data_IF_766264214233
#
_entry.id   IF_766264214233
#
_cell.length_a   1.000
_cell.length_b   1.000
_cell.length_c   1.000
_cell.angle_alpha   90.00
_cell.angle_beta   90.00
_cell.angle_gamma   90.00
#
_symmetry.space_group_name_H-M   'P 1'
#
loop_
_entity.id
_entity.type
_entity.pdbx_description
1 polymer ?
#
# COMPACT_ATOMS: atom_id res chain seq x y z
N UNK A 1 4.87 17.72 12.17
CA UNK A 1 4.64 18.99 11.50
C UNK A 1 5.55 19.14 10.04
N UNK A 2 7.06 18.99 10.09
CA UNK A 2 7.53 19.62 8.60
C UNK A 2 7.30 18.00 7.77
N UNK A 3 6.62 16.77 8.24
CA UNK A 3 6.40 14.94 7.83
C UNK A 3 5.32 15.64 7.04
N UNK A 4 4.15 16.29 7.66
CA UNK A 4 3.12 16.69 6.90
C UNK A 4 3.02 17.88 6.25
N UNK A 5 3.69 18.83 6.29
CA UNK A 5 4.62 19.80 5.35
C UNK A 5 4.65 19.91 4.47
N UNK A 6 5.95 18.33 4.06
CA UNK A 6 6.26 17.71 2.79
C UNK A 6 5.08 16.83 2.01
N UNK A 7 4.10 16.40 2.56
CA UNK A 7 2.70 15.63 2.33
C UNK A 7 2.01 16.67 1.62
N UNK A 8 1.72 17.86 1.98
CA UNK A 8 0.57 18.53 1.79
C UNK A 8 1.10 19.95 1.19
N UNK A 9 2.18 19.99 0.73
CA UNK A 9 3.02 20.95 -0.11
C UNK A 9 2.36 20.58 -1.28
N UNK A 10 2.56 19.38 -2.21
CA UNK A 10 2.14 19.64 -3.20
C UNK A 10 0.89 19.82 -3.58
N UNK A 11 -0.01 20.07 -2.73
CA UNK A 11 -0.98 20.64 -2.57
C UNK A 11 -1.82 21.93 -2.39
N UNK A 12 -0.75 22.55 -2.20
CA UNK A 12 -0.27 23.79 -1.93
C UNK A 12 -0.93 24.63 -0.46
N UNK A 13 -0.71 23.53 0.58
CA UNK A 13 -1.32 23.83 1.86
C UNK A 13 -0.50 23.52 2.94
N UNK A 14 -0.09 24.74 3.68
CA UNK A 14 0.53 24.69 4.71
C UNK A 14 0.31 24.20 6.21
N UNK A 15 0.53 23.69 6.99
CA UNK A 15 0.29 23.15 8.24
C UNK A 15 0.83 24.02 8.98
N UNK A 16 0.10 24.77 9.53
CA UNK A 16 0.25 25.25 11.00
C UNK A 16 -0.09 24.59 12.48
N UNK A 17 0.23 25.11 13.11
CA UNK A 17 -0.45 24.81 14.76
C UNK A 17 -2.36 25.33 15.10
N UNK A 18 -3.15 24.38 15.24
CA UNK A 18 -4.50 25.20 15.50
C UNK A 18 -4.50 25.19 17.20
N UNK A 19 -5.83 25.78 17.99
CA UNK A 19 -5.80 25.70 19.15
C UNK A 19 -6.89 24.52 19.46
N UNK A 20 -6.60 24.50 21.00
CA UNK A 20 -8.45 23.69 21.40
C UNK A 20 -9.22 24.93 22.08
N UNK A 21 -10.26 24.51 22.19
CA UNK A 21 -11.47 25.66 22.85
C UNK A 21 -11.56 24.87 24.19
N UNK A 22 -11.66 26.01 24.76
CA UNK A 22 -12.08 25.52 26.77
C UNK A 22 -13.27 26.05 26.20
N UNK A 23 -13.49 25.55 27.88
CA UNK A 23 -15.16 25.04 28.51
C UNK A 23 -15.89 26.50 27.95
N UNK A 24 -15.37 27.75 28.48
CA UNK A 24 -15.93 29.12 27.88
C UNK A 24 -16.13 29.60 27.23
N UNK A 25 -14.92 29.44 26.16
CA UNK A 25 -14.74 29.28 24.39
C UNK A 25 -16.02 28.43 23.72
N UNK A 26 -15.91 27.58 24.25
CA UNK A 26 -16.81 26.72 23.81
C UNK A 26 -18.31 27.00 23.88
N UNK A 27 -18.85 27.73 24.96
CA UNK A 27 -20.24 28.36 25.52
C UNK A 27 -20.09 29.71 24.70
N UNK A 28 -19.22 30.09 24.53
CA UNK A 28 -19.22 31.45 23.50
C UNK A 28 -19.14 31.24 21.98
N UNK A 29 -18.79 29.85 21.69
CA UNK A 29 -19.08 29.37 20.11
C UNK A 29 -20.24 28.35 20.27
N UNK A 30 -21.04 28.86 20.84
CA UNK A 30 -22.13 27.74 21.15
C UNK A 30 -22.76 28.39 19.80
N UNK A 31 -23.50 29.66 19.76
CA UNK A 31 -23.95 30.26 18.59
C UNK A 31 -23.21 30.60 17.24
N UNK A 32 -22.09 30.27 17.24
CA UNK A 32 -21.40 30.61 16.03
C UNK A 32 -22.20 30.07 14.28
N UNK A 33 -22.58 31.27 14.03
CA UNK A 33 -22.92 30.67 12.59
C UNK A 33 -22.24 31.03 11.45
N UNK A 34 -22.30 30.30 10.42
CA UNK A 34 -21.88 30.93 8.78
C UNK A 34 -22.78 32.28 8.46
N UNK A 35 -22.19 33.50 8.32
CA UNK A 35 -22.36 34.35 7.90
C UNK A 35 -21.46 35.32 7.07
N UNK A 36 -21.71 36.55 6.39
CA UNK A 36 -20.61 36.88 5.48
C UNK A 36 -19.40 37.47 6.72
N UNK A 37 -18.13 37.14 6.05
CA UNK A 37 -17.05 37.56 6.81
C UNK A 37 -16.55 36.85 8.31
N UNK A 38 -17.71 35.84 8.46
CA UNK A 38 -17.07 35.00 9.46
C UNK A 38 -15.84 33.65 8.82
N UNK A 39 -15.68 32.90 9.81
CA UNK A 39 -14.91 31.91 9.63
C UNK A 39 -15.43 30.76 9.40
N UNK A 40 -15.03 30.03 8.72
CA UNK A 40 -15.44 28.66 8.11
C UNK A 40 -14.60 27.75 8.39
N UNK A 41 -14.39 26.58 8.59
CA UNK A 41 -13.82 25.25 8.82
C UNK A 41 -14.23 24.38 7.94
N UNK A 42 -12.99 23.79 7.26
CA UNK A 42 -13.30 22.48 5.98
C UNK A 42 -12.72 21.27 7.01
N UNK A 43 -13.11 20.87 7.79
CA UNK A 43 -12.93 19.61 8.45
C UNK A 43 -12.22 18.61 7.63
N UNK A 44 -10.96 17.92 7.38
CA UNK A 44 -10.26 16.97 6.56
C UNK A 44 -10.17 15.71 7.01
N UNK A 45 -9.91 16.20 8.40
CA UNK A 45 -9.48 14.83 9.63
C UNK A 45 -10.18 15.21 11.12
N UNK A 46 -11.26 14.41 11.66
CA UNK A 46 -11.79 15.24 12.85
C UNK A 46 -11.45 13.70 14.04
N UNK A 47 -11.43 13.90 15.26
CA UNK A 47 -11.30 12.58 15.31
C UNK A 47 -9.98 12.63 16.86
N UNK A 48 -9.36 10.99 17.09
CA UNK A 48 -8.11 11.46 17.54
C UNK A 48 -7.29 12.88 17.24
N UNK A 49 -7.36 13.04 16.25
CA UNK A 49 -6.29 14.06 15.44
C UNK A 49 -7.41 15.34 14.81
N UNK A 50 -7.24 16.58 14.76
CA UNK A 50 -8.30 17.34 14.24
C UNK A 50 -7.49 17.93 13.10
N UNK A 51 -7.56 18.13 11.69
CA UNK A 51 -6.81 18.77 10.37
C UNK A 51 -7.92 19.21 9.82
N UNK A 52 -7.81 20.88 9.76
CA UNK A 52 -9.01 21.32 9.37
C UNK A 52 -8.47 22.43 8.70
N UNK A 53 -8.93 22.71 7.49
CA UNK A 53 -8.98 24.07 6.25
C UNK A 53 -9.40 25.10 7.42
N UNK A 54 -9.43 26.12 7.43
CA UNK A 54 -9.64 27.77 7.55
C UNK A 54 -9.80 28.44 6.90
N UNK A 55 -10.92 29.25 6.19
CA UNK A 55 -10.93 30.28 5.46
C UNK A 55 -11.94 31.28 5.99
N UNK A 56 -12.90 32.16 4.85
CA UNK A 56 -13.73 33.23 5.03
C UNK A 56 -15.54 32.97 4.42
N UNK A 57 -16.30 32.99 5.10
CA UNK A 57 -17.43 33.15 4.31
C UNK A 57 -17.56 34.34 3.54
N UNK A 58 -17.79 34.37 2.62
CA UNK A 58 -17.97 35.47 1.33
C UNK A 58 -19.57 35.68 1.62
N UNK A 59 -20.36 35.25 1.61
CA UNK A 59 -21.83 35.13 1.81
C UNK A 59 -22.46 33.90 2.16
N UNK A 60 -23.97 33.86 2.70
CA UNK A 60 -24.97 33.37 2.60
C UNK A 60 -26.23 33.32 2.26
N UNK A 61 -26.73 32.84 1.46
CA UNK A 61 -28.23 32.90 0.40
C UNK A 61 -29.21 31.80 0.67
N UNK A 62 -30.18 31.73 1.32
CA UNK A 62 -31.23 30.70 1.56
C UNK A 62 -30.38 29.66 2.23
N UNK A 63 -28.94 29.89 2.89
CA UNK A 63 -28.85 28.29 3.43
C UNK A 63 -27.91 27.74 3.03
N UNK A 64 -27.69 28.50 1.45
CA UNK A 64 -26.73 28.05 0.57
C UNK A 64 -25.09 29.34 1.19
N UNK A 65 -24.10 28.74 1.14
CA UNK A 65 -22.67 29.16 1.39
C UNK A 65 -21.49 29.62 0.56
N UNK A 66 -21.78 30.54 -0.08
CA UNK A 66 -20.34 31.18 -0.92
C UNK A 66 -18.86 31.52 0.20
N UNK A 67 -17.81 30.60 0.14
CA UNK A 67 -16.77 30.72 1.01
C UNK A 67 -15.72 30.78 -0.01
N UNK A 68 -14.46 31.22 0.49
CA UNK A 68 -13.21 31.51 0.08
C UNK A 68 -13.54 32.39 -1.33
N UNK A 69 -12.41 33.12 -1.16
CA UNK A 69 -11.85 34.12 -2.26
C UNK A 69 -10.93 33.25 -3.30
N UNK A 70 -11.44 31.73 -3.31
CA UNK A 70 -10.45 30.84 -4.31
C UNK A 70 -10.82 29.29 -4.21
N UNK A 71 -10.47 29.06 -5.27
CA UNK A 71 -10.77 27.72 -4.99
C UNK A 71 -10.02 26.71 -4.18
N UNK A 72 -10.26 25.96 -3.65
CA UNK A 72 -9.47 24.74 -3.05
C UNK A 72 -8.52 24.10 -3.53
N UNK A 73 -9.28 23.15 -4.57
CA UNK A 73 -8.48 22.31 -5.57
C UNK A 73 -9.07 22.64 -7.51
N UNK A 74 -10.64 23.34 -7.34
CA UNK A 74 -10.88 23.76 -8.46
C UNK A 74 -11.77 22.19 -9.68
N UNK A 75 -11.86 21.85 -8.72
CA UNK A 75 -12.45 20.14 -9.05
C UNK A 75 -13.77 20.02 -9.40
N UNK A 76 -14.53 21.00 -9.52
CA UNK A 76 -15.90 21.61 -9.87
C UNK A 76 -16.85 20.60 -8.73
N UNK A 77 -17.27 19.64 -8.87
CA UNK A 77 -17.76 18.57 -7.69
C UNK A 77 -17.28 18.41 -6.71
N UNK A 78 -17.25 18.34 -5.27
CA UNK A 78 -17.00 18.23 -4.48
C UNK A 78 -17.55 17.63 -3.07
N UNK A 79 -16.91 17.09 -1.83
CA UNK A 79 -17.52 16.79 -1.12
C UNK A 79 -17.16 16.71 0.42
N UNK A 80 -16.83 18.03 1.13
CA UNK A 80 -16.24 18.42 1.94
C UNK A 80 -16.77 19.17 2.69
N UNK A 81 -16.65 18.20 4.30
CA UNK A 81 -17.52 18.89 5.61
C UNK A 81 -17.07 20.64 5.47
N UNK A 82 -18.15 21.47 6.41
CA UNK A 82 -18.17 22.30 6.63
C UNK A 82 -18.84 22.82 7.94
N UNK A 83 -18.43 23.74 8.59
CA UNK A 83 -18.33 24.68 9.63
C UNK A 83 -17.76 25.66 10.32
N UNK A 84 -18.73 26.04 10.94
CA UNK A 84 -18.18 27.74 11.63
C UNK A 84 -16.64 27.12 12.34
N UNK A 85 -15.93 28.09 12.41
CA UNK A 85 -14.22 28.26 13.06
C UNK A 85 -14.41 29.33 14.49
N UNK A 86 -13.74 29.20 15.23
CA UNK A 86 -13.38 30.24 16.54
C UNK A 86 -12.02 30.65 16.14
N UNK A 87 -11.46 31.78 16.25
CA UNK A 87 -10.53 32.42 15.97
C UNK A 87 -9.93 33.00 17.25
N UNK A 88 -8.38 32.62 17.51
CA UNK A 88 -8.50 32.73 19.06
C UNK A 88 -7.56 34.18 18.52
N UNK A 89 -6.46 34.49 17.21
CA UNK A 89 -5.88 35.48 17.35
C UNK A 89 -5.28 34.99 16.06
N UNK A 90 -4.62 35.96 15.48
CA UNK A 90 -3.61 36.67 14.20
C UNK A 90 -2.30 36.26 14.84
N UNK A 91 -1.59 35.49 14.34
CA UNK A 91 -0.26 35.17 14.38
C UNK A 91 0.58 35.66 13.70
N UNK A 92 1.35 36.86 13.59
CA UNK A 92 2.04 37.51 12.35
C UNK A 92 3.33 36.54 12.46
N UNK A 93 4.20 36.51 11.22
CA UNK A 93 5.26 36.35 11.34
C UNK A 93 5.80 36.47 10.10
N UNK A 94 7.17 36.81 10.03
CA UNK A 94 7.88 37.60 8.59
C UNK A 94 7.37 36.35 7.16
N UNK A 95 7.53 35.11 7.49
CA UNK A 95 7.17 34.32 6.30
C UNK A 95 5.33 33.96 5.44
N UNK A 96 4.97 33.86 6.85
CA UNK A 96 3.20 33.81 6.43
C UNK A 96 2.59 34.44 7.64
N UNK A 97 1.62 35.48 7.85
CA UNK A 97 0.38 35.69 8.65
C UNK A 97 -0.44 34.59 8.51
N UNK A 98 -1.12 34.16 9.76
CA UNK A 98 -1.98 33.24 9.70
C UNK A 98 -3.11 33.36 11.13
N UNK A 99 -4.11 32.99 10.62
CA UNK A 99 -5.13 32.71 11.95
C UNK A 99 -5.23 31.61 12.85
N UNK A 100 -4.68 31.80 14.16
CA UNK A 100 -4.51 30.68 14.73
C UNK A 100 -6.61 30.28 15.16
N UNK A 101 -6.97 28.86 14.79
CA UNK A 101 -8.10 28.50 14.94
C UNK A 101 -8.38 27.43 15.91
N UNK A 102 -9.62 27.38 15.50
CA UNK A 102 -10.30 25.95 16.40
C UNK A 102 -11.52 25.60 15.46
N UNK A 103 -11.90 24.56 14.71
CA UNK A 103 -12.96 24.03 14.06
C UNK A 103 -14.05 23.71 14.95
N UNK A 104 -15.42 24.05 14.86
CA UNK A 104 -16.68 23.73 15.55
C UNK A 104 -16.94 22.85 14.91
N UNK A 105 -18.64 22.42 15.46
CA UNK A 105 -19.24 21.67 14.60
C UNK A 105 -19.34 21.36 13.36
N UNK A 106 -19.74 20.69 12.90
CA UNK A 106 -19.50 20.62 10.97
C UNK A 106 -21.42 20.77 10.95
N UNK A 107 -21.56 21.58 10.25
CA UNK A 107 -22.88 22.10 9.96
C UNK A 107 -23.22 22.47 8.86
N UNK A 108 -22.72 21.48 7.56
CA UNK A 108 -23.08 21.64 6.44
C UNK A 108 -21.95 20.91 5.51
N UNK A 109 -21.88 21.01 4.10
CA UNK A 109 -21.42 20.56 3.07
C UNK A 109 -21.51 21.70 1.99
N UNK A 110 -19.85 21.75 2.06
CA UNK A 110 -19.36 22.22 0.37
C UNK A 110 -19.48 21.10 -0.56
N UNK A 111 -19.79 21.47 -1.37
CA UNK A 111 -20.64 20.73 -3.06
C UNK A 111 -20.06 21.41 -3.86
N UNK A 112 -19.26 22.28 -4.33
CA UNK A 112 -18.49 23.08 -5.20
C UNK A 112 -17.31 23.36 -5.11
N UNK A 113 -16.61 22.88 -5.85
CA UNK A 113 -15.04 23.71 -5.85
C UNK A 113 -14.76 24.06 -7.44
N UNK A 114 -14.99 25.39 -7.39
CA UNK A 114 -14.79 26.32 -8.58
C UNK A 114 -13.58 27.54 -8.74
N UNK A 115 -13.13 27.89 -9.46
CA UNK A 115 -11.71 28.81 -10.06
C UNK A 115 -11.90 29.43 -8.54
N UNK A 116 -12.90 30.64 -8.65
CA UNK A 116 -13.25 31.60 -8.08
C UNK A 116 -13.69 31.38 -6.05
N UNK A 117 -13.78 30.31 -6.20
CA UNK A 117 -14.72 30.02 -4.98
C UNK A 117 -14.94 28.43 -4.87
N UNK A 118 -15.41 28.30 -3.38
CA UNK A 118 -15.87 27.29 -3.06
C UNK A 118 -17.78 27.46 -2.28
N UNK A 119 -18.76 26.63 -2.92
CA UNK A 119 -19.87 26.32 -2.47
C UNK A 119 -20.77 25.15 -1.54
N UNK A 120 -21.40 25.67 -0.77
CA UNK A 120 -22.13 24.58 -0.36
C UNK A 120 -23.63 25.08 0.64
N UNK A 121 -23.72 23.90 1.41
CA UNK A 121 -25.34 24.14 2.18
C UNK A 121 -25.44 23.99 3.53
N UNK A 122 -25.84 24.42 4.50
CA UNK A 122 -25.96 24.55 5.68
C UNK A 122 -26.94 23.36 5.26
N UNK A 123 -27.23 22.36 6.71
CA UNK A 123 -27.71 21.58 6.83
C UNK A 123 -27.48 19.77 6.41
N UNK A 124 -27.26 19.18 5.36
CA UNK A 124 -27.00 17.47 5.26
C UNK A 124 -25.38 17.61 5.52
N UNK A 125 -24.73 16.53 6.45
CA UNK A 125 -23.16 17.01 6.70
C UNK A 125 -22.65 15.64 5.45
N UNK A 126 -21.65 15.94 4.87
CA UNK A 126 -21.42 14.78 4.00
C UNK A 126 -20.58 13.46 5.23
N UNK A 127 -20.18 12.18 4.37
CA UNK A 127 -20.21 10.93 4.93
C UNK A 127 -18.71 11.37 4.89
N UNK A 128 -17.90 11.52 6.49
CA UNK A 128 -16.27 11.07 6.16
C UNK A 128 -16.29 9.20 6.50
N UNK A 129 -15.08 9.40 6.01
CA UNK A 129 -14.37 7.56 5.97
C UNK A 129 -13.88 7.30 7.64
N UNK A 130 -14.37 6.66 8.68
CA UNK A 130 -14.24 5.90 9.66
C UNK A 130 -12.88 5.31 9.22
N UNK A 131 -11.86 5.74 10.21
CA UNK A 131 -10.55 4.80 9.97
C UNK A 131 -9.91 4.52 11.65
N UNK A 132 -9.37 3.38 12.24
CA UNK A 132 -9.16 3.19 13.27
C UNK A 132 -7.74 2.29 13.15
N UNK A 133 -6.61 3.03 13.85
CA UNK A 133 -5.53 2.58 14.26
C UNK A 133 -4.85 1.99 15.28
N UNK A 134 -4.65 0.88 15.18
CA UNK A 134 -4.45 0.10 16.45
C UNK A 134 -2.75 -0.09 16.67
N UNK A 135 -2.14 0.13 17.80
CA UNK A 135 -0.41 0.02 18.20
C UNK A 135 -0.38 -0.36 18.96
N UNK A 136 0.69 -1.46 19.15
CA UNK A 136 0.64 -2.03 20.06
C UNK A 136 2.63 -2.17 20.26
N UNK A 137 3.00 -1.33 21.19
CA UNK A 137 4.37 -1.60 21.57
C UNK A 137 4.53 -3.20 22.52
N UNK A 138 5.55 -3.80 22.08
CA UNK A 138 5.46 -5.29 22.34
C UNK A 138 6.30 -5.24 23.54
N UNK A 139 7.18 -4.41 23.46
CA UNK A 139 8.61 -4.63 24.61
C UNK A 139 7.57 -3.39 25.71
N UNK A 140 7.23 -3.23 25.31
CA UNK A 140 6.05 -1.77 26.67
C UNK A 140 4.83 -2.18 27.21
N UNK A 141 4.32 -3.17 26.43
CA UNK A 141 3.04 -4.08 26.48
C UNK A 141 2.22 -2.83 26.75
N UNK A 142 2.07 -1.83 25.92
CA UNK A 142 1.31 -0.51 25.78
C UNK A 142 0.80 -1.11 24.44
N UNK A 143 -0.88 -0.90 24.56
CA UNK A 143 -2.19 -0.70 23.55
C UNK A 143 -2.45 0.47 23.19
N UNK A 144 -2.29 1.15 21.79
CA UNK A 144 -3.30 2.63 21.92
C UNK A 144 -3.86 2.26 20.57
N UNK A 145 -5.20 3.01 20.43
CA UNK A 145 -6.34 2.97 19.36
C UNK A 145 -6.89 4.51 19.55
N UNK A 146 -6.48 4.42 18.09
CA UNK A 146 -6.51 6.26 17.52
C UNK A 146 -7.74 5.73 16.87
N UNK A 147 -8.74 6.52 16.60
CA UNK A 147 -10.07 6.86 15.79
C UNK A 147 -10.26 7.90 15.19
N UNK A 148 -10.10 7.96 13.78
CA UNK A 148 -10.26 9.07 12.61
C UNK A 148 -11.35 8.93 12.12
N UNK A 149 -12.24 10.11 11.56
CA UNK A 149 -13.12 10.51 10.23
C UNK A 149 -12.19 11.25 9.25
N UNK A 150 -12.24 10.88 7.98
CA UNK A 150 -11.47 11.40 6.70
C UNK A 150 -12.24 11.89 5.61
N UNK A 151 -11.89 13.23 5.30
CA UNK A 151 -12.70 13.14 3.97
C UNK A 151 -12.71 12.41 3.00
N UNK A 152 -13.64 12.47 2.20
CA UNK A 152 -13.67 12.09 1.16
C UNK A 152 -12.80 12.71 0.20
N UNK A 153 -12.11 12.37 -0.54
CA UNK A 153 -11.30 12.98 -1.72
C UNK A 153 -9.60 12.30 -2.18
N UNK A 154 -10.20 12.12 -3.68
CA UNK A 154 -9.61 11.40 -4.53
C UNK A 154 -7.77 11.72 -4.04
N UNK A 155 -7.44 13.16 -3.94
CA UNK A 155 -6.21 13.09 -3.65
C UNK A 155 -5.68 13.21 -2.04
N UNK A 156 -7.04 13.45 -1.32
CA UNK A 156 -6.28 13.80 0.01
C UNK A 156 -6.43 12.46 0.59
N UNK A 157 -7.89 11.86 0.39
CA UNK A 157 -7.87 10.66 1.58
C UNK A 157 -6.64 9.76 1.34
N UNK A 158 -5.50 9.50 0.42
CA UNK A 158 -4.54 8.28 0.57
C UNK A 158 -3.06 9.14 1.14
N UNK A 159 -3.27 10.39 1.15
CA UNK A 159 -2.03 11.20 1.48
C UNK A 159 -2.35 11.75 3.36
N UNK A 160 -3.57 11.78 3.69
CA UNK A 160 -4.28 11.92 5.36
C UNK A 160 -4.23 10.59 5.76
N UNK A 161 -4.47 9.35 5.00
CA UNK A 161 -4.66 7.88 5.41
C UNK A 161 -2.88 7.68 6.07
N UNK A 162 -2.58 7.91 5.53
CA UNK A 162 -0.71 7.30 5.47
C UNK A 162 -0.65 8.46 6.41
N UNK A 163 -0.53 9.76 6.20
CA UNK A 163 -0.02 10.64 7.65
C UNK A 163 -0.41 10.28 9.01
N UNK A 164 -1.92 9.80 9.03
CA UNK A 164 -2.43 9.61 10.25
C UNK A 164 -1.82 8.10 11.04
N UNK A 165 -0.95 6.59 10.18
CA UNK A 165 -0.68 5.73 10.44
C UNK A 165 0.82 6.34 10.80
N UNK A 166 1.24 7.29 9.73
CA UNK A 166 2.79 7.43 10.38
C UNK A 166 2.40 8.38 11.98
N UNK A 167 1.61 9.21 12.36
CA UNK A 167 1.46 9.86 13.11
C UNK A 167 1.11 8.82 14.61
N UNK A 168 0.43 8.32 14.21
CA UNK A 168 0.26 7.29 14.97
C UNK A 168 1.28 6.29 15.68
N UNK A 169 2.33 5.99 15.30
CA UNK A 169 3.48 5.44 14.91
C UNK A 169 4.42 5.93 15.82
N UNK A 170 4.28 7.35 15.76
CA UNK A 170 5.23 8.36 17.00
C UNK A 170 4.33 8.80 18.25
N UNK A 171 3.48 8.56 18.27
CA UNK A 171 1.88 9.54 19.08
C UNK A 171 2.55 8.99 20.73
N UNK A 172 3.44 7.78 21.41
CA UNK A 172 4.09 7.28 22.04
C UNK A 172 5.81 8.60 22.14
N UNK A 173 6.57 7.51 21.32
CA UNK A 173 7.28 7.70 21.60
C UNK A 173 8.17 7.29 20.18
N UNK A 174 9.43 7.93 19.74
CA UNK A 174 10.40 7.56 18.72
C UNK A 174 10.49 5.86 18.84
N UNK A 175 10.48 5.76 17.75
CA UNK A 175 11.03 4.53 17.09
C UNK A 175 12.06 3.89 17.70
N UNK A 176 12.36 2.84 18.07
CA UNK A 176 13.65 2.24 18.77
C UNK A 176 14.76 2.27 17.24
N UNK A 177 15.87 2.68 17.22
CA UNK A 177 16.76 2.66 16.00
C UNK A 177 16.86 1.19 15.64
N UNK A 178 16.54 0.20 16.02
CA UNK A 178 16.28 -0.89 15.64
C UNK A 178 15.10 -1.79 15.72
N UNK A 179 14.59 -2.17 14.89
CA UNK A 179 12.45 -2.00 14.86
C UNK A 179 12.27 -3.14 13.92
N UNK A 180 11.24 -3.94 14.23
CA UNK A 180 10.10 -4.55 13.42
C UNK A 180 9.00 -4.39 13.91
N UNK A 181 8.43 -4.32 12.29
CA UNK A 181 7.33 -3.72 12.15
C UNK A 181 5.80 -5.01 11.99
N UNK A 182 5.17 -5.46 12.75
CA UNK A 182 3.97 -6.58 12.26
C UNK A 182 3.03 -5.65 12.05
N UNK A 183 2.19 -6.15 10.49
CA UNK A 183 1.42 -4.89 10.70
C UNK A 183 -0.19 -6.06 9.62
N UNK A 184 -1.38 -5.38 10.25
CA UNK A 184 -2.11 -6.31 9.16
C UNK A 184 -3.19 -4.98 8.95
N UNK A 185 -3.91 -5.27 7.61
CA UNK A 185 -5.18 -3.94 7.48
C UNK A 185 -5.79 -4.27 6.49
N UNK A 186 -7.31 -3.32 6.63
CA UNK A 186 -8.47 -4.20 5.75
C UNK A 186 -8.93 -2.18 5.12
N UNK A 187 -9.31 -2.17 3.90
CA UNK A 187 -9.90 -1.13 3.32
C UNK A 187 -10.91 -2.01 2.59
N UNK A 188 -11.95 -1.39 3.27
CA UNK A 188 -13.68 -1.55 2.30
C UNK A 188 -13.83 -0.48 1.38
N UNK A 189 -14.13 -0.65 -0.21
CA UNK A 189 -14.46 -0.11 -1.60
C UNK A 189 -15.81 -0.03 -1.72
N UNK A 190 -16.73 -0.67 -0.44
CA UNK A 190 -18.01 -0.94 -1.07
C UNK A 190 -18.37 -2.34 -1.78
N UNK A 191 -19.19 -1.57 -2.45
CA UNK A 191 -19.42 -2.47 -4.04
C UNK A 191 -18.64 -3.43 -4.38
N UNK A 192 -17.13 -2.17 -4.32
CA UNK A 192 -16.39 -2.68 -5.35
C UNK A 192 -15.86 -4.46 -4.80
N UNK A 193 -15.28 -4.04 -3.43
CA UNK A 193 -14.93 -5.58 -2.28
C UNK A 193 -14.09 -4.86 -1.44
N UNK A 194 -13.47 -6.12 -0.51
CA UNK A 194 -12.60 -5.54 0.27
C UNK A 194 -11.13 -5.45 0.02
N UNK A 195 -10.61 -4.77 0.34
CA UNK A 195 -8.59 -4.67 0.32
C UNK A 195 -8.03 -5.62 1.42
N UNK A 196 -7.00 -5.92 1.67
CA UNK A 196 -6.57 -6.87 3.00
C UNK A 196 -5.02 -6.83 2.89
N UNK A 197 -4.24 -6.35 3.50
CA UNK A 197 -2.85 -6.97 3.55
C UNK A 197 -2.11 -7.25 5.27
N UNK A 198 -1.14 -7.92 4.91
CA UNK A 198 -0.03 -7.57 6.23
C UNK A 198 1.07 -8.36 5.90
N UNK A 199 2.20 -7.80 6.82
CA UNK A 199 3.30 -8.21 6.32
C UNK A 199 4.30 -7.72 7.66
N UNK A 200 5.58 -7.76 7.19
CA UNK A 200 6.42 -7.89 8.15
C UNK A 200 7.56 -6.63 7.90
N UNK A 201 7.93 -5.72 8.21
CA UNK A 201 9.07 -5.04 7.86
C UNK A 201 10.13 -5.17 8.84
N UNK A 202 11.41 -4.43 8.90
CA UNK A 202 12.49 -4.12 9.60
C UNK A 202 13.40 -3.11 9.11
N UNK A 203 14.19 -2.17 9.62
CA UNK A 203 15.21 -1.65 8.70
C UNK A 203 14.06 -0.28 7.60
N UNK A 204 13.10 0.08 7.85
CA UNK A 204 12.25 0.65 7.12
C UNK A 204 11.32 1.80 7.96
N UNK A 205 11.63 2.28 9.14
CA UNK A 205 10.51 2.94 9.66
C UNK A 205 9.02 1.85 9.81
N UNK A 206 8.23 2.90 9.24
CA UNK A 206 6.65 2.27 9.07
C UNK A 206 6.32 2.16 7.84
N UNK A 207 7.34 2.51 6.70
CA UNK A 207 7.14 2.70 5.48
C UNK A 207 6.31 2.01 4.48
N UNK A 208 6.50 0.36 4.91
CA UNK A 208 5.93 -0.32 4.34
C UNK A 208 3.87 -0.57 4.46
N UNK A 209 3.95 -0.24 5.73
CA UNK A 209 2.59 -0.16 6.24
C UNK A 209 2.28 0.92 5.60
N UNK A 210 2.78 2.03 5.56
CA UNK A 210 2.23 2.97 4.89
C UNK A 210 2.05 3.32 3.38
N UNK A 211 3.18 2.15 2.35
CA UNK A 211 2.60 2.02 1.17
C UNK A 211 1.98 1.17 0.96
N UNK A 212 1.61 0.06 1.56
CA UNK A 212 0.32 -0.97 1.58
C UNK A 212 -0.95 -0.44 2.07
N UNK A 213 -0.91 0.40 2.76
CA UNK A 213 -2.33 1.20 2.70
C UNK A 213 -2.82 2.58 1.32
N UNK A 214 -1.57 3.13 1.24
CA UNK A 214 -1.90 4.66 0.67
C UNK A 214 -1.36 4.07 -0.78
N UNK A 215 -1.01 2.85 -1.56
CA UNK A 215 -1.17 2.73 -2.80
C UNK A 215 -2.40 2.26 -3.32
N UNK A 216 -3.03 1.35 -2.56
CA UNK A 216 -4.33 0.93 -3.20
C UNK A 216 -5.42 1.94 -3.29
N UNK A 217 -5.28 2.91 -1.74
CA UNK A 217 -6.27 3.73 -1.99
C UNK A 217 -6.47 4.92 -3.15
N UNK A 218 -4.85 5.11 -3.44
CA UNK A 218 -4.75 6.24 -4.42
C UNK A 218 -4.91 5.51 -6.11
N UNK A 219 -4.47 4.07 -5.93
CA UNK A 219 -4.85 3.35 -7.08
C UNK A 219 -6.09 3.47 -7.79
N UNK A 220 -6.94 3.00 -7.10
CA UNK A 220 -8.27 2.92 -6.97
C UNK A 220 -9.40 4.15 -6.89
N UNK A 221 -9.11 5.22 -6.11
CA UNK A 221 -9.29 6.52 -6.11
C UNK A 221 -8.78 7.55 -7.69
N UNK A 222 -7.78 6.98 -8.22
CA UNK A 222 -7.42 7.86 -9.27
C UNK A 222 -7.55 6.45 -10.47
N UNK A 223 -8.60 5.72 -10.47
CA UNK A 223 -8.84 4.79 -11.46
C UNK A 223 -9.09 5.61 -13.22
N UNK A 224 -8.28 5.03 -14.52
CA UNK A 224 -9.29 5.48 -15.53
C UNK A 224 -10.10 4.67 -16.23
N UNK A 225 -10.73 3.30 -15.22
CA UNK A 225 -11.82 2.72 -15.84
C UNK A 225 -13.30 2.90 -15.38
N UNK A 226 -13.44 4.10 -14.97
CA UNK A 226 -15.13 4.22 -14.41
C UNK A 226 -15.07 4.97 -12.97
N UNK A 227 -16.08 5.51 -12.14
CA UNK A 227 -16.22 5.98 -11.32
C UNK A 227 -15.59 5.44 -10.43
N UNK A 228 -14.62 6.12 -9.30
CA UNK A 228 -13.68 6.12 -8.03
C UNK A 228 -14.83 5.51 -6.83
N UNK A 229 -14.27 4.11 -6.30
CA UNK A 229 -14.95 3.07 -5.33
C UNK A 229 -15.17 4.07 -4.09
N UNK A 230 -16.28 4.05 -3.36
CA UNK A 230 -16.66 4.36 -2.24
C UNK A 230 -15.83 3.96 -1.27
N UNK A 231 -15.11 4.27 -0.16
CA UNK A 231 -13.95 4.11 0.95
C UNK A 231 -15.02 3.76 2.05
N UNK A 232 -15.96 2.65 2.83
CA UNK A 232 -16.53 2.64 3.92
C UNK A 232 -16.10 2.73 5.09
N UNK A 233 -14.59 2.25 5.26
CA UNK A 233 -13.96 1.78 6.14
C UNK A 233 -12.52 1.50 6.16
N UNK A 234 -11.72 2.15 6.69
CA UNK A 234 -10.14 1.71 7.06
C UNK A 234 -9.85 1.28 8.21
N UNK A 235 -9.00 -0.23 8.39
CA UNK A 235 -8.62 -0.68 9.95
C UNK A 235 -7.30 -1.32 9.53
N UNK A 236 -6.68 -0.89 10.63
CA UNK A 236 -5.11 -0.81 10.21
C UNK A 236 -4.60 -1.59 11.93
N UNK A 237 -3.87 -2.50 11.95
CA UNK A 237 -2.95 -3.03 13.41
C UNK A 237 -1.91 -2.85 12.59
N UNK A 238 -1.03 -2.15 13.72
CA UNK A 238 0.60 -2.55 13.68
C UNK A 238 1.27 -3.31 15.02
N UNK A 239 1.85 -3.96 15.19
CA UNK A 239 2.74 -4.53 16.07
C UNK A 239 4.52 -3.68 16.52
N UNK A 240 4.70 -2.58 16.94
CA UNK A 240 6.38 -2.24 16.86
C UNK A 240 7.01 -3.10 18.90
N UNK A 241 8.10 -3.82 17.48
CA UNK A 241 9.33 -4.82 18.42
C UNK A 241 10.45 -4.24 18.18
N UNK A 242 11.11 -3.95 19.43
CA UNK A 242 12.82 -3.99 19.40
C UNK A 242 13.44 -4.99 18.77
N UNK A 243 14.36 -4.90 17.54
CA UNK A 243 15.47 -5.51 16.99
C UNK A 243 14.88 -5.66 15.46
N UNK A 244 16.35 -5.98 14.80
CA UNK A 244 16.14 -5.98 13.48
C UNK A 244 16.61 -7.63 13.29
N UNK A 245 15.60 -7.63 11.73
CA UNK A 245 15.01 -8.79 11.36
C UNK A 245 15.52 -9.38 10.14
N UNK A 246 16.17 -8.08 9.53
CA UNK A 246 16.53 -8.45 8.21
C UNK A 246 17.62 -9.23 8.22
N UNK A 247 17.52 -9.57 6.51
CA UNK A 247 18.53 -10.76 6.22
C UNK A 247 19.05 -10.88 4.96
N UNK A 248 20.32 -10.56 4.32
CA UNK A 248 20.55 -10.47 2.98
C UNK A 248 21.37 -12.10 2.56
N UNK A 249 19.89 -12.69 1.10
CA UNK A 249 20.87 -13.86 0.66
C UNK A 249 21.83 -13.63 0.24
N UNK A 250 22.81 -14.27 0.71
CA UNK A 250 24.01 -14.41 -0.49
C UNK A 250 24.54 -15.24 -1.13
N UNK A 251 23.84 -16.57 -0.99
CA UNK A 251 23.96 -17.76 -2.25
C UNK A 251 23.22 -18.45 -1.77
N UNK A 252 22.81 -19.83 -2.84
CA UNK A 252 22.19 -20.76 -2.86
C UNK A 252 23.23 -21.70 -3.23
N UNK A 253 23.31 -22.83 -2.35
CA UNK A 253 24.38 -24.33 -2.90
C UNK A 253 23.53 -25.33 -3.11
N UNK A 254 23.61 -26.28 -4.11
CA UNK A 254 22.38 -27.57 -4.06
C UNK A 254 23.73 -29.20 -3.86
N UNK A 255 22.95 -29.68 -3.35
CA UNK A 255 23.52 -31.26 -2.80
C UNK A 255 24.22 -31.73 -3.86
N UNK A 256 22.97 -32.01 -4.99
CA UNK A 256 23.20 -32.36 -6.20
C UNK A 256 23.76 -31.32 -7.40
N UNK A 257 23.62 -31.74 -8.37
CA UNK A 257 24.15 -30.94 -9.87
C UNK A 257 22.85 -31.42 -11.08
N UNK A 258 22.98 -33.05 -10.64
CA UNK A 258 22.27 -33.53 -11.30
C UNK A 258 20.93 -34.18 -11.07
N UNK A 259 19.26 -34.45 -11.44
CA UNK A 259 18.31 -34.51 -10.81
C UNK A 259 17.59 -35.24 -11.26
N UNK A 260 16.89 -36.27 -11.63
CA UNK A 260 15.69 -36.79 -12.22
C UNK A 260 14.22 -35.98 -11.96
N UNK A 261 13.74 -36.27 -13.41
CA UNK A 261 12.52 -35.89 -12.59
C UNK A 261 11.25 -36.58 -11.82
N UNK A 262 10.79 -35.45 -11.29
CA UNK A 262 10.08 -35.31 -10.10
C UNK A 262 11.10 -36.06 -8.62
N UNK A 263 12.28 -35.60 -8.75
CA UNK A 263 13.13 -35.81 -7.59
C UNK A 263 13.06 -34.56 -6.87
N UNK A 264 13.27 -34.69 -5.78
CA UNK A 264 13.67 -33.07 -4.51
C UNK A 264 14.57 -33.41 -5.06
N UNK A 265 15.13 -31.44 -5.16
CA UNK A 265 15.68 -30.96 -5.14
C UNK A 265 16.41 -30.38 -3.82
N UNK A 266 17.35 -30.80 -2.99
CA UNK A 266 17.70 -30.60 -1.51
C UNK A 266 19.39 -29.26 -1.78
N UNK A 267 19.58 -28.86 -0.62
CA UNK A 267 20.83 -27.64 -0.88
C UNK A 267 20.31 -26.59 0.86
N UNK A 268 21.48 -25.70 0.62
CA UNK A 268 20.87 -24.68 1.22
C UNK A 268 21.29 -23.31 1.06
N UNK A 269 20.45 -22.53 1.64
CA UNK A 269 20.65 -20.90 1.59
C UNK A 269 20.96 -20.59 2.69
N UNK A 270 22.58 -19.65 2.39
CA UNK A 270 23.46 -18.92 3.01
C UNK A 270 22.71 -17.91 2.99
N UNK A 271 22.13 -17.13 4.31
CA UNK A 271 21.73 -15.60 4.74
C UNK A 271 22.88 -15.17 6.17
N UNK A 272 23.25 -13.44 5.24
CA UNK A 272 24.09 -12.57 6.03
C UNK A 272 22.57 -11.98 6.64
N UNK A 273 22.30 -12.11 8.58
CA UNK A 273 21.90 -11.44 9.20
C UNK A 273 22.49 -10.17 10.10
N UNK A 274 21.20 -9.38 10.40
CA UNK A 274 21.52 -8.34 11.03
C UNK A 274 23.02 -8.18 12.13
N UNK A 275 24.31 -7.71 12.23
CA UNK A 275 25.23 -8.02 13.15
C UNK A 275 24.60 -9.19 13.84
N UNK A 276 24.94 -10.71 13.15
CA UNK A 276 24.95 -11.54 13.72
C UNK A 276 26.00 -12.29 12.73
N UNK A 277 26.24 -13.48 12.83
CA UNK A 277 26.96 -14.73 11.67
C UNK A 277 25.99 -15.11 10.51
N UNK A 278 26.80 -15.63 9.92
CA UNK A 278 25.53 -16.40 8.49
C UNK A 278 25.54 -17.63 9.05
N UNK A 279 24.22 -17.46 8.65
CA UNK A 279 23.23 -18.99 8.70
C UNK A 279 22.39 -19.14 7.61
N UNK A 280 22.62 -20.64 7.78
CA UNK A 280 21.89 -21.09 6.42
C UNK A 280 20.84 -22.16 6.81
N UNK A 281 19.58 -21.77 5.92
CA UNK A 281 18.61 -22.27 5.77
C UNK A 281 18.84 -23.58 4.53
N UNK A 282 17.70 -25.02 5.11
CA UNK A 282 17.56 -25.90 4.21
C UNK A 282 16.32 -25.15 3.20
N UNK A 283 17.07 -25.85 1.76
CA UNK A 283 16.20 -25.59 0.69
C UNK A 283 16.03 -27.18 0.29
N UNK A 284 14.39 -27.69 -0.03
CA UNK A 284 13.83 -28.64 -0.82
C UNK A 284 12.70 -28.30 -1.44
N UNK A 285 13.13 -28.54 -2.87
CA UNK A 285 12.00 -28.01 -4.02
C UNK A 285 11.88 -29.63 -4.61
N UNK A 286 10.77 -29.74 -4.82
CA UNK A 286 10.19 -30.93 -5.84
C UNK A 286 9.83 -30.65 -7.33
N UNK A 287 10.72 -30.81 -7.96
CA UNK A 287 10.70 -31.22 -9.81
C UNK A 287 9.44 -31.97 -10.00
N UNK A 288 8.80 -31.31 -10.96
CA UNK A 288 7.43 -31.89 -11.34
C UNK A 288 8.29 -33.15 -12.88
N UNK A 289 7.62 -34.10 -12.31
CA UNK A 289 7.94 -35.61 -12.98
C UNK A 289 7.85 -35.47 -14.42
N UNK A 290 7.02 -34.39 -15.27
CA UNK A 290 7.11 -34.24 -16.68
C UNK A 290 8.06 -33.12 -17.05
N UNK A 291 9.12 -32.77 -16.31
CA UNK A 291 10.16 -32.34 -16.52
C UNK A 291 11.36 -32.21 -17.52
N UNK A 292 11.09 -31.74 -18.76
CA UNK A 292 12.01 -32.45 -19.69
C UNK A 292 13.79 -32.44 -19.25
N UNK A 293 14.60 -32.83 -19.92
CA UNK A 293 15.67 -33.02 -19.60
C UNK A 293 16.38 -31.56 -20.69
N UNK A 294 17.95 -31.02 -19.73
CA UNK A 294 18.37 -29.72 -19.78
C UNK A 294 18.65 -29.66 -18.74
N UNK A 295 19.22 -27.87 -18.78
CA UNK A 295 20.40 -27.24 -17.63
C UNK A 295 18.76 -26.30 -17.07
N UNK A 296 18.85 -25.93 -16.22
CA UNK A 296 18.19 -25.42 -14.96
C UNK A 296 18.46 -25.06 -14.06
N UNK A 297 17.90 -23.34 -13.66
CA UNK A 297 18.29 -22.98 -11.79
C UNK A 297 17.82 -22.39 -11.65
N UNK A 298 17.38 -23.09 -10.08
CA UNK A 298 16.61 -23.06 -9.12
C UNK A 298 16.97 -21.68 -8.80
N UNK A 299 16.18 -20.41 -8.67
CA UNK A 299 15.92 -19.04 -8.49
C UNK A 299 15.48 -19.18 -6.87
N UNK A 300 16.00 -18.51 -6.03
CA UNK A 300 15.85 -18.06 -4.64
C UNK A 300 16.16 -16.92 -4.21
N UNK A 301 14.87 -16.24 -4.13
CA UNK A 301 15.01 -14.93 -3.85
C UNK A 301 14.16 -14.22 -3.19
N UNK A 302 13.77 -12.68 -3.02
CA UNK A 302 12.79 -11.97 -2.22
C UNK A 302 11.91 -11.74 -2.68
N UNK A 303 10.90 -10.83 -1.85
CA UNK A 303 9.15 -11.12 -2.41
C UNK A 303 9.48 -9.57 -3.67
N UNK A 304 10.48 -8.50 -3.73
CA UNK A 304 10.25 -7.52 -4.94
C UNK A 304 11.29 -8.18 -6.03
N UNK A 305 12.01 -8.90 -6.08
CA UNK A 305 12.62 -9.52 -7.33
C UNK A 305 11.17 -11.02 -7.50
N UNK A 306 10.46 -11.64 -6.77
CA UNK A 306 9.88 -12.34 -7.09
C UNK A 306 8.45 -12.01 -7.97
N UNK A 307 8.27 -10.47 -7.04
CA UNK A 307 6.87 -9.92 -7.94
C UNK A 307 7.48 -9.31 -9.13
N UNK A 308 8.63 -8.73 -9.74
CA UNK A 308 9.21 -8.04 -11.06
C UNK A 308 9.25 -9.66 -11.86
N UNK A 309 9.65 -10.88 -11.47
CA UNK A 309 9.55 -11.72 -12.40
C UNK A 309 8.01 -12.43 -12.84
N UNK A 310 7.35 -12.26 -11.96
CA UNK A 310 5.95 -12.75 -12.04
C UNK A 310 5.34 -11.74 -12.78
N UNK A 311 5.24 -10.28 -12.83
CA UNK A 311 4.93 -9.04 -13.64
C UNK A 311 5.89 -9.33 -15.13
N UNK A 312 6.92 -9.82 -14.76
CA UNK A 312 7.62 -10.32 -16.92
C UNK A 312 6.73 -11.17 -17.08
N UNK A 313 6.40 -12.26 -16.41
CA UNK A 313 5.92 -13.43 -16.72
C UNK A 313 4.44 -13.80 -17.39
N UNK A 314 3.89 -12.33 -16.33
CA UNK A 314 2.48 -13.08 -16.09
C UNK A 314 2.00 -11.29 -16.44
N UNK A 315 1.89 -10.77 -17.56
CA UNK A 315 1.89 -9.51 -17.60
C UNK A 315 0.56 -9.00 -17.89
N UNK A 316 -0.49 -9.63 -18.46
CA UNK A 316 -1.72 -9.43 -18.79
C UNK A 316 -2.39 -9.46 -17.30
N UNK A 317 -1.51 -9.84 -16.64
CA UNK A 317 -2.45 -10.10 -14.75
C UNK A 317 -2.32 -8.52 -13.87
N UNK A 318 -1.11 -8.06 -14.56
CA UNK A 318 -0.79 -6.47 -14.05
C UNK A 318 -1.32 -5.38 -14.79
N UNK A 319 -2.07 -5.40 -15.90
CA UNK A 319 -2.81 -4.59 -16.75
C UNK A 319 -3.93 -4.54 -16.79
N UNK A 320 -4.51 -4.27 -15.85
CA UNK A 320 -6.01 -3.48 -15.20
C UNK A 320 -6.83 -2.87 -16.53
N UNK A 321 -8.29 -3.04 -17.05
CA UNK A 321 -8.93 -2.42 -17.58
C UNK A 321 -10.40 -2.24 -17.00
N UNK A 322 -10.66 -2.62 -15.76
CA UNK A 322 -11.69 -2.42 -14.73
C UNK A 322 -11.19 -2.23 -13.65
N UNK A 323 -12.25 -1.58 -12.52
CA UNK A 323 -11.84 -0.99 -11.40
C UNK A 323 -11.58 -2.73 -10.77
N UNK A 324 -12.69 -3.63 -11.06
CA UNK A 324 -12.55 -5.15 -10.33
C UNK A 324 -11.04 -5.29 -10.58
N UNK A 325 -10.44 -5.52 -11.73
CA UNK A 325 -9.32 -6.07 -12.50
C UNK A 325 -8.01 -5.14 -11.63
N UNK A 326 -7.77 -4.01 -11.49
CA UNK A 326 -7.54 -3.04 -10.72
C UNK A 326 -7.26 -3.55 -9.28
N UNK A 327 -8.31 -4.15 -8.43
CA UNK A 327 -8.28 -4.58 -7.06
C UNK A 327 -7.89 -5.80 -7.39
N UNK A 328 -7.99 -6.85 -8.29
CA UNK A 328 -7.29 -7.84 -8.03
C UNK A 328 -5.75 -7.81 -8.47
N UNK A 329 -5.58 -6.62 -9.30
CA UNK A 329 -4.02 -6.38 -9.67
C UNK A 329 -3.56 -5.92 -8.34
N UNK A 330 -3.67 -5.28 -7.44
CA UNK A 330 -3.47 -4.82 -5.98
C UNK A 330 -3.48 -5.77 -4.87
N UNK A 331 -4.49 -6.39 -5.06
CA UNK A 331 -4.52 -7.45 -3.86
C UNK A 331 -3.28 -8.99 -4.34
N UNK A 332 -2.82 -8.71 -5.67
CA UNK A 332 -2.03 -9.92 -5.82
C UNK A 332 -0.57 -9.04 -5.09
N UNK A 333 -0.16 -8.25 -5.71
CA UNK A 333 0.65 -7.26 -4.92
C UNK A 333 1.20 -7.44 -3.90
N UNK A 334 0.27 -7.49 -2.94
CA UNK A 334 0.33 -7.63 -1.16
C UNK A 334 0.15 -8.47 -0.58
N UNK A 335 0.20 -9.59 -1.34
CA UNK A 335 0.11 -11.32 -1.39
C UNK A 335 1.76 -11.67 -1.58
N UNK A 336 2.91 -10.59 -1.83
CA UNK A 336 4.19 -10.88 -1.89
C UNK A 336 4.55 -10.06 -0.34
N UNK A 337 4.97 -11.60 0.35
CA UNK A 337 5.11 -11.07 1.71
C UNK A 337 6.83 -10.97 2.28
N UNK A 338 7.22 -10.31 2.81
CA UNK A 338 8.96 -9.78 2.97
C UNK A 338 9.63 -11.19 3.87
N UNK A 339 9.28 -11.57 4.32
CA UNK A 339 9.67 -13.28 5.40
C UNK A 339 9.11 -14.11 4.58
N UNK A 340 9.45 -13.96 3.14
CA UNK A 340 8.89 -15.58 2.50
C UNK A 340 10.18 -15.59 1.72
N UNK A 341 11.18 -16.67 1.55
CA UNK A 341 11.76 -16.98 0.58
C UNK A 341 10.98 -17.63 -0.60
N UNK A 342 11.24 -16.93 -1.85
CA UNK A 342 10.34 -17.48 -3.35
C UNK A 342 11.24 -18.37 -3.71
N UNK A 343 11.17 -19.74 -4.49
CA UNK A 343 12.01 -20.96 -4.72
C UNK A 343 11.56 -20.63 -6.16
N UNK A 344 12.10 -20.87 -7.08
CA UNK A 344 11.81 -20.80 -8.54
C UNK A 344 12.19 -21.28 -9.82
N UNK A 345 11.36 -22.19 -10.49
CA UNK A 345 12.12 -22.84 -11.50
C UNK A 345 11.02 -22.70 -12.73
N UNK A 346 11.77 -21.46 -13.41
CA UNK A 346 10.92 -21.34 -14.93
C UNK A 346 10.92 -22.45 -15.82
N UNK A 347 10.08 -22.78 -16.49
CA UNK A 347 9.66 -24.33 -17.01
C UNK A 347 9.31 -23.45 -18.41
N UNK A 348 10.02 -23.99 -19.30
CA UNK A 348 10.31 -23.41 -20.91
C UNK A 348 8.91 -23.90 -21.63
N UNK A 349 7.71 -25.17 -20.71
CA UNK A 349 7.06 -25.80 -21.54
C UNK A 349 5.82 -24.92 -20.68
N UNK A 350 5.50 -23.69 -20.27
CA UNK A 350 4.69 -23.23 -19.60
C UNK A 350 4.51 -21.32 -20.39
N UNK A 351 4.59 -21.79 -21.91
CA UNK A 351 4.49 -20.45 -22.37
C UNK A 351 3.06 -20.61 -23.22
N UNK A 352 2.60 -19.76 -22.63
CA UNK A 352 0.93 -19.20 -23.51
C UNK A 352 0.59 -18.16 -24.31
N UNK A 353 -0.51 -18.27 -24.55
CA UNK A 353 -1.12 -16.93 -25.24
C UNK A 353 -2.07 -16.70 -24.31
N UNK A 354 -2.03 -15.53 -23.64
CA UNK A 354 -3.52 -14.66 -23.04
C UNK A 354 -4.46 -13.86 -23.97
N UNK A 355 -5.55 -14.42 -24.19
CA UNK A 355 -6.49 -13.48 -24.93
C UNK A 355 -7.57 -12.66 -24.64
N UNK A 356 -7.48 -11.47 -24.56
CA UNK A 356 -8.60 -10.83 -23.33
C UNK A 356 -8.11 -11.09 -21.84
N UNK A 357 -6.59 -11.10 -21.65
CA UNK A 357 -6.04 -11.88 -19.98
C UNK A 357 -6.67 -13.16 -19.97
N UNK A 358 -7.61 -13.78 -20.17
CA UNK A 358 -7.82 -15.24 -20.47
C UNK A 358 -6.76 -16.10 -21.04
N UNK A 359 -6.17 -17.17 -19.99
CA UNK A 359 -4.85 -17.52 -19.98
C UNK A 359 -5.12 -19.04 -20.71
N UNK A 360 -4.96 -19.22 -22.06
CA UNK A 360 -4.95 -20.65 -23.01
C UNK A 360 -3.36 -21.38 -22.57
N UNK A 361 -3.51 -21.96 -21.87
CA UNK A 361 -2.14 -22.66 -21.31
C UNK A 361 -1.83 -24.33 -22.71
N UNK A 362 -0.65 -24.00 -22.88
CA UNK A 362 -0.21 -25.26 -23.38
C UNK A 362 -0.79 -25.51 -25.10
N UNK A 363 -1.22 -24.02 -25.76
CA UNK A 363 -1.56 -23.84 -27.20
C UNK A 363 -0.38 -24.44 -27.95
N UNK A 364 -0.52 -25.15 -28.94
CA UNK A 364 0.65 -25.44 -30.26
C UNK A 364 1.10 -24.19 -30.91
N UNK A 365 2.39 -23.81 -30.70
CA UNK A 365 2.94 -22.85 -31.23
C UNK A 365 2.02 -21.97 -32.77
N UNK A 366 2.09 -23.38 -33.62
CA UNK A 366 1.08 -22.88 -34.87
C UNK A 366 -0.05 -22.43 -34.64
N UNK A 367 -0.73 -22.54 -33.68
CA UNK A 367 -2.54 -22.15 -33.01
C UNK A 367 -1.75 -20.42 -33.01
N UNK A 368 -1.05 -20.46 -31.70
CA UNK A 368 -0.56 -19.34 -30.96
C UNK A 368 -0.42 -17.93 -31.89
N UNK A 369 0.59 -18.21 -32.66
CA UNK A 369 0.59 -17.50 -34.35
C UNK A 369 -0.40 -16.90 -34.79
N UNK A 370 -1.56 -17.81 -35.05
CA UNK A 370 -2.26 -17.85 -36.09
C UNK A 370 -3.93 -16.60 -35.21
N UNK A 371 -3.84 -17.20 -33.70
CA UNK A 371 -4.53 -16.02 -33.02
C UNK A 371 -3.80 -14.67 -32.70
N UNK A 372 -2.61 -15.49 -32.47
CA UNK A 372 -2.10 -13.68 -32.63
C UNK A 372 -1.86 -12.65 -33.51
N UNK A 373 -2.11 -13.32 -34.52
CA UNK A 373 -1.64 -12.65 -35.69
C UNK A 373 -3.44 -11.93 -36.27
N UNK A 374 -4.94 -12.67 -35.58
CA UNK A 374 -5.84 -11.90 -36.38
C UNK A 374 -5.90 -10.27 -35.29
N UNK A 375 -6.08 -9.55 -36.38
CA UNK A 375 -6.39 -8.30 -36.14
C UNK A 375 -7.86 -8.60 -35.62
N UNK A 376 -7.85 -7.53 -34.13
CA UNK A 376 -8.67 -7.35 -33.15
C UNK A 376 -8.88 -8.32 -31.83
N UNK A 377 -7.65 -8.90 -32.11
CA UNK A 377 -7.57 -9.26 -30.83
C UNK A 377 -6.11 -9.34 -29.53
N UNK A 378 -6.43 -8.65 -28.36
CA UNK A 378 -5.66 -8.52 -27.59
C UNK A 378 -4.60 -9.86 -26.98
N UNK A 379 -3.73 -10.23 -27.55
CA UNK A 379 -2.90 -11.01 -27.35
C UNK A 379 -1.68 -10.62 -26.56
N UNK A 380 -1.32 -11.59 -25.69
CA UNK A 380 0.22 -11.30 -24.85
C UNK A 380 0.91 -12.88 -24.53
N UNK A 381 1.85 -13.35 -25.27
CA UNK A 381 2.29 -13.92 -24.41
C UNK A 381 3.32 -14.24 -22.93
N UNK A 382 2.53 -15.45 -22.03
CA UNK A 382 2.86 -15.46 -21.31
C UNK A 382 3.90 -16.83 -20.79
N UNK A 383 4.97 -16.72 -19.51
CA UNK A 383 5.76 -17.90 -19.45
C UNK A 383 5.19 -18.04 -17.74
N UNK A 384 5.53 -19.36 -17.25
CA UNK A 384 5.51 -19.60 -16.25
C UNK A 384 6.57 -20.29 -15.41
N UNK A 385 6.77 -19.68 -14.14
CA UNK A 385 7.74 -20.62 -13.22
C UNK A 385 6.77 -21.44 -11.89
N UNK A 386 7.52 -22.37 -11.94
CA UNK A 386 6.70 -23.23 -10.84
C UNK A 386 7.85 -22.26 -9.10
N UNK A 387 6.76 -21.76 -8.84
CA UNK A 387 7.04 -21.05 -7.21
C UNK A 387 6.77 -21.76 -6.14
N UNK A 388 7.42 -22.39 -5.17
CA UNK A 388 7.41 -22.69 -3.57
C UNK A 388 7.73 -21.40 -2.89
N UNK A 389 7.35 -20.94 -2.04
CA UNK A 389 7.16 -20.32 -0.71
C UNK A 389 7.83 -21.04 0.33
N UNK A 390 8.52 -20.27 0.96
CA UNK A 390 9.09 -20.50 2.52
C UNK A 390 9.37 -19.61 3.30
N UNK A 391 8.63 -19.26 4.40
CA UNK A 391 8.22 -18.63 4.92
C UNK A 391 9.71 -18.98 6.37
N UNK A 392 10.37 -17.68 6.42
CA UNK A 392 11.86 -17.27 7.38
C UNK A 392 11.02 -16.24 8.60
N UNK A 393 11.72 -16.38 9.30
CA UNK A 393 11.98 -15.50 10.75
C UNK A 393 12.17 -14.20 10.33
N UNK A 394 12.88 -13.92 9.29
CA UNK A 394 13.62 -12.62 8.93
C UNK A 394 12.87 -11.87 7.14
N UNK A 395 13.35 -10.58 7.24
CA UNK A 395 12.66 -9.84 6.47
C UNK A 395 13.74 -9.66 5.48
N UNK A 396 13.76 -10.37 4.19
CA UNK A 396 14.50 -10.93 3.05
C UNK A 396 14.71 -9.82 1.83
N UNK A 397 16.10 -9.86 1.49
CA UNK A 397 16.43 -9.10 0.40
C UNK A 397 17.91 -9.97 0.01
N UNK A 398 17.76 -9.43 -1.85
CA UNK A 398 18.67 -9.89 -2.38
C UNK A 398 18.09 -11.39 -3.49
N UNK A 399 18.57 -12.02 -3.74
CA UNK A 399 18.66 -13.27 -4.65
C UNK A 399 20.04 -13.62 -4.80
N UNK A 400 19.50 -14.80 -5.66
CA UNK A 400 20.98 -15.88 -5.84
C UNK A 400 20.19 -17.00 -6.64
N UNK A 401 21.00 -18.09 -7.47
CA UNK A 401 20.77 -18.91 -8.53
C UNK A 401 21.42 -20.14 -8.17
N UNK A 402 20.83 -21.37 -8.54
CA UNK A 402 21.91 -22.36 -8.42
C UNK A 402 21.63 -22.88 -9.45
N UNK A 403 22.46 -23.72 -10.52
CA UNK A 403 22.24 -24.53 -11.71
C UNK A 403 22.64 -25.88 -11.71
N UNK A 404 21.67 -26.44 -12.36
CA UNK A 404 21.16 -28.05 -12.29
C UNK A 404 20.66 -28.88 -13.31
N UNK A 405 21.48 -30.08 -13.68
CA UNK A 405 20.88 -30.40 -14.77
C UNK A 405 19.40 -31.80 -14.36
N UNK A 406 18.92 -32.15 -15.48
CA UNK A 406 18.02 -32.49 -15.26
C UNK A 406 17.88 -33.93 -16.22
N UNK A 407 17.97 -35.28 -15.96
CA UNK A 407 18.26 -36.62 -16.75
C UNK A 407 17.35 -37.54 -16.24
N UNK A 408 16.65 -38.19 -17.30
CA UNK A 408 16.01 -38.97 -17.14
C UNK A 408 16.65 -40.75 -16.59
N UNK A 409 17.65 -40.61 -17.06
CA UNK A 409 18.91 -41.80 -17.03
C UNK A 409 20.22 -41.43 -16.95
N UNK A 410 20.81 -41.15 -15.49
CA UNK A 410 22.07 -40.46 -15.32
C UNK A 410 23.01 -41.93 -15.68
N UNK A 411 23.91 -41.42 -16.14
CA UNK A 411 24.96 -42.79 -16.45
C UNK A 411 25.26 -43.57 -15.17
N UNK A 412 25.13 -44.06 -14.80
CA UNK A 412 25.93 -44.73 -13.19
C UNK A 412 27.53 -44.75 -14.02
N UNK A 413 28.29 -44.30 -13.24
CA UNK A 413 29.55 -43.95 -13.34
C UNK A 413 29.85 -45.08 -12.54
N UNK A 414 30.26 -46.15 -12.97
CA UNK A 414 30.76 -47.56 -12.20
C UNK A 414 32.23 -47.17 -11.40
N UNK A 415 32.26 -46.68 -10.32
CA UNK A 415 33.31 -47.14 -9.56
C UNK A 415 33.80 -48.50 -9.89
N UNK A 416 34.89 -48.69 -10.29
CA UNK A 416 35.49 -49.39 -10.27
C UNK A 416 36.44 -49.90 -9.33
N UNK A 417 36.14 -50.82 -8.33
CA UNK A 417 36.98 -51.01 -7.57
C UNK A 417 38.29 -51.17 -8.32
N UNK A 418 38.93 -50.43 -8.03
CA UNK A 418 40.34 -51.20 -8.45
C UNK A 418 40.99 -51.81 -7.12
N UNK A 419 40.76 -52.93 -6.84
CA UNK A 419 41.81 -53.82 -5.95
C UNK A 419 43.05 -54.14 -6.51
N UNK A 420 44.16 -53.94 -5.70
CA UNK A 420 45.14 -54.71 -5.21
C UNK A 420 45.87 -54.12 -3.85
#
# INVERSE_FOLDING_TARGET
MSALGELLSPAGLMPVKAGGVNAPQAKEAAGAKLEPGAAIAVPLVTGDADYSAVGTVTDVLDGRVLALGHSFYAEGEAEFPMGPAYVHTVVPTLMRSFKLTSPLNITGTLNRDEQTGVAGRIGPKPQMIPMTVNVEWKNDRRKQTYRYKLCRHRYLTPILARYLIYDAAWGWRELPTYHTVRYSMAIDFGKLGKYSASNVSSDSDVYWVLSDLGRPIAALLNNPYGKPPKITKIDVRMTIDSGDITARLLEVKLDGLTYRPGETLTGEVTLRLFRKPRTTLPVRFKLPEDLPEGSYTLQVCNWSQALRRLQSEMPHRFDPRTPEQLLAAVRRTVQMRGNVLYLRLAVKKGSGLAVDKRELPDLPDSRARIIAQADNLDTRNFSRAIVQKMPTDYVLSGSAGAAFKVVKRPKETLIRKQGK
#
